data_IF_655815882609
#
_entry.id   IF_655815882609
#
_cell.length_a   1.000
_cell.length_b   1.000
_cell.length_c   1.000
_cell.angle_alpha   90.00
_cell.angle_beta   90.00
_cell.angle_gamma   90.00
#
_symmetry.space_group_name_H-M   'P 1'
#
loop_
_entity.id
_entity.type
_entity.pdbx_description
1 polymer ?
#
# COMPACT_ATOMS: atom_id res chain seq x y z
N UNK A 1 21.42 35.83 -11.18
CA UNK A 1 20.78 34.86 -10.22
C UNK A 1 20.01 33.71 -11.16
N UNK A 2 20.33 32.63 -10.77
CA UNK A 2 19.38 31.19 -11.37
C UNK A 2 17.99 30.94 -10.72
N UNK A 3 17.10 31.30 -11.09
CA UNK A 3 15.87 30.97 -10.72
C UNK A 3 16.10 29.44 -11.19
N UNK A 4 15.97 28.96 -9.84
CA UNK A 4 15.96 27.34 -10.19
C UNK A 4 14.34 26.78 -10.54
N UNK A 5 14.09 26.36 -11.78
CA UNK A 5 12.98 26.29 -12.68
C UNK A 5 11.83 24.85 -11.97
N UNK A 6 12.17 24.92 -10.23
CA UNK A 6 11.52 23.68 -9.53
C UNK A 6 10.50 24.70 -8.55
N UNK A 7 9.90 24.82 -9.01
CA UNK A 7 8.77 25.14 -8.01
C UNK A 7 7.17 25.98 -8.18
N UNK A 8 6.83 25.93 -9.38
CA UNK A 8 5.02 25.82 -10.06
C UNK A 8 4.52 24.65 -10.24
N UNK A 9 5.30 23.67 -11.03
CA UNK A 9 4.35 22.18 -11.24
C UNK A 9 3.64 21.09 -10.27
N UNK A 10 4.68 21.42 -8.84
CA UNK A 10 4.38 20.61 -7.90
C UNK A 10 2.64 20.88 -7.13
N UNK A 11 2.21 22.16 -7.02
CA UNK A 11 1.00 22.65 -6.89
C UNK A 11 -0.31 22.24 -7.48
N UNK A 12 -0.22 21.47 -8.63
CA UNK A 12 -1.65 21.17 -8.74
C UNK A 12 -1.30 19.25 -8.61
N UNK A 13 -0.48 18.97 -8.73
CA UNK A 13 -0.59 17.27 -8.66
C UNK A 13 -0.31 16.72 -7.01
N UNK A 14 -0.97 15.56 -7.17
CA UNK A 14 -1.14 14.57 -5.60
C UNK A 14 0.56 14.58 -5.72
N UNK A 15 1.19 14.62 -4.14
CA UNK A 15 2.31 14.79 -4.01
C UNK A 15 2.82 12.86 -4.17
N UNK A 16 2.11 11.84 -3.65
CA UNK A 16 1.55 10.37 -3.64
C UNK A 16 1.81 9.61 -4.86
N UNK A 17 0.86 10.25 -6.02
CA UNK A 17 0.61 9.60 -7.63
C UNK A 17 0.93 10.64 -8.85
N UNK A 18 1.59 11.56 -8.52
CA UNK A 18 1.56 12.67 -9.66
C UNK A 18 0.40 12.48 -10.54
N UNK A 19 -1.08 12.43 -10.17
CA UNK A 19 -2.05 12.54 -11.03
C UNK A 19 -2.61 14.61 -10.41
N UNK A 20 -2.97 15.10 -11.17
CA UNK A 20 -3.31 16.54 -11.15
C UNK A 20 -4.83 16.32 -10.43
N UNK A 21 -4.66 17.81 -9.85
CA UNK A 21 -6.04 17.81 -9.16
C UNK A 21 -7.32 18.87 -9.73
N UNK A 22 -7.10 18.74 -11.21
CA UNK A 22 -8.48 18.80 -11.83
C UNK A 22 -9.82 19.14 -10.82
N UNK A 23 -10.56 20.46 -11.71
CA UNK A 23 -11.77 21.21 -11.16
C UNK A 23 -12.83 19.83 -11.09
N UNK A 24 -12.63 19.24 -12.24
CA UNK A 24 -12.90 18.09 -12.69
C UNK A 24 -13.00 16.98 -11.76
N UNK A 25 -12.30 16.82 -11.22
CA UNK A 25 -11.92 15.49 -10.01
C UNK A 25 -12.39 15.93 -9.19
N UNK A 26 -12.45 17.05 -8.55
CA UNK A 26 -13.14 17.71 -7.20
C UNK A 26 -14.91 17.51 -7.29
N UNK A 27 -15.03 17.84 -8.53
CA UNK A 27 -16.59 18.09 -8.86
C UNK A 27 -17.14 16.56 -9.23
N UNK A 28 -16.52 15.42 -9.35
CA UNK A 28 -16.65 14.29 -9.78
C UNK A 28 -17.14 13.57 -8.35
N UNK A 29 -15.86 13.94 -7.07
CA UNK A 29 -15.57 12.99 -5.74
C UNK A 29 -16.52 14.16 -4.79
N UNK A 30 -17.40 14.94 -5.27
CA UNK A 30 -18.66 15.67 -4.77
C UNK A 30 -19.97 14.65 -5.06
N UNK A 31 -20.22 14.54 -6.32
CA UNK A 31 -21.16 13.62 -6.43
C UNK A 31 -21.15 12.36 -6.36
N UNK A 32 -20.00 11.75 -5.25
CA UNK A 32 -20.22 10.54 -5.02
C UNK A 32 -20.42 10.55 -3.45
N UNK A 33 -21.30 9.60 -2.77
CA UNK A 33 -21.71 9.61 -1.44
C UNK A 33 -20.24 9.49 -0.89
N UNK A 34 -20.13 10.09 0.62
CA UNK A 34 -19.02 10.54 1.17
C UNK A 34 -18.72 9.30 1.40
N UNK A 35 -18.51 8.08 2.01
CA UNK A 35 -17.99 6.86 2.17
C UNK A 35 -17.37 6.77 1.10
N UNK A 36 -17.83 6.93 -0.33
CA UNK A 36 -16.61 6.65 -1.44
C UNK A 36 -15.82 7.44 -1.85
N UNK A 37 -16.15 8.55 -1.23
CA UNK A 37 -15.22 10.18 -1.88
C UNK A 37 -13.22 9.26 -1.48
N UNK A 38 -12.62 9.56 -2.51
CA UNK A 38 -11.54 9.84 -2.61
C UNK A 38 -10.65 11.48 -2.06
N UNK A 39 -10.78 11.59 -0.92
CA UNK A 39 -11.03 12.96 -0.57
C UNK A 39 -9.40 13.59 -0.57
N UNK A 40 -9.07 14.74 -1.26
CA UNK A 40 -7.57 15.76 -1.27
C UNK A 40 -7.15 15.98 0.00
N UNK A 41 -6.28 15.50 0.84
CA UNK A 41 -5.64 16.42 2.37
C UNK A 41 -4.55 16.87 2.00
N UNK A 42 -4.41 18.20 2.08
CA UNK A 42 -3.36 19.05 3.06
C UNK A 42 -2.59 17.89 3.41
N UNK A 43 -0.76 18.53 3.29
CA UNK A 43 -0.37 18.21 4.23
C UNK A 43 0.33 19.22 5.40
N UNK A 44 0.43 18.64 6.52
CA UNK A 44 -0.13 19.79 7.51
C UNK A 44 1.39 19.85 8.40
N UNK A 45 2.40 18.90 8.31
CA UNK A 45 3.43 18.63 8.86
C UNK A 45 4.76 17.99 8.31
N UNK A 46 5.71 18.69 7.72
CA UNK A 46 7.08 18.00 7.09
C UNK A 46 7.35 16.20 7.60
N UNK A 47 6.81 16.09 8.47
CA UNK A 47 7.36 14.60 8.99
C UNK A 47 6.52 13.49 8.90
N UNK A 48 5.23 13.93 7.50
CA UNK A 48 4.33 13.46 6.45
C UNK A 48 5.49 13.06 5.35
N UNK A 49 6.43 14.02 4.77
CA UNK A 49 7.56 13.24 4.26
C UNK A 49 8.10 12.18 4.38
N UNK A 50 8.71 12.43 5.66
CA UNK A 50 9.84 11.05 6.70
C UNK A 50 8.77 10.41 6.28
N UNK A 51 7.44 10.13 7.11
CA UNK A 51 6.55 8.79 7.41
C UNK A 51 6.60 8.32 5.96
N UNK A 52 6.18 9.08 4.79
CA UNK A 52 6.32 8.46 3.43
C UNK A 52 7.30 7.95 2.95
N UNK A 53 8.22 8.40 3.06
CA UNK A 53 9.15 7.64 2.35
C UNK A 53 9.77 6.32 2.90
N UNK A 54 9.29 6.58 4.72
CA UNK A 54 9.90 5.25 5.34
C UNK A 54 8.92 4.24 5.45
N UNK A 55 7.98 4.70 4.91
CA UNK A 55 6.42 3.53 4.57
C UNK A 55 7.12 3.21 2.92
N UNK A 56 7.12 3.72 2.46
CA UNK A 56 7.89 3.60 0.91
C UNK A 56 8.89 2.48 0.83
N UNK A 57 9.63 2.61 2.02
CA UNK A 57 11.27 2.00 1.26
C UNK A 57 10.42 0.28 2.25
N UNK A 58 9.96 0.03 2.68
CA UNK A 58 9.20 -1.35 3.40
C UNK A 58 8.46 -1.87 2.28
N UNK A 59 7.78 -1.11 1.26
CA UNK A 59 7.08 -1.76 -0.04
C UNK A 59 7.88 -2.05 -0.90
N UNK A 60 8.46 -3.98 -1.31
CA UNK A 60 8.94 -4.33 -2.40
C UNK A 60 8.39 -4.32 -3.43
N UNK A 61 7.73 -3.48 -3.93
CA UNK A 61 7.02 -3.30 -5.27
C UNK A 61 7.31 -2.01 -6.10
N UNK A 62 7.06 -1.88 -7.14
CA UNK A 62 7.43 -1.13 -7.90
C UNK A 62 7.02 0.76 -7.86
N UNK A 63 6.23 0.72 -7.11
CA UNK A 63 5.13 1.96 -6.67
C UNK A 63 6.21 2.69 -5.66
N UNK A 64 7.19 1.57 -4.87
CA UNK A 64 8.33 2.30 -3.91
C UNK A 64 9.68 3.36 -4.97
N UNK A 65 9.46 2.93 -5.75
CA UNK A 65 11.16 3.58 -6.81
C UNK A 65 9.70 4.80 -6.91
N UNK A 66 8.65 5.03 -7.86
CA UNK A 66 7.85 5.94 -8.13
C UNK A 66 7.71 6.97 -6.96
N UNK A 67 7.23 6.67 -5.58
CA UNK A 67 7.36 7.65 -4.94
C UNK A 67 8.58 7.99 -4.02
N UNK A 68 9.37 7.44 -4.28
CA UNK A 68 11.03 7.65 -3.74
C UNK A 68 11.71 8.77 -4.57
N UNK A 69 11.49 8.28 -6.13
CA UNK A 69 12.12 9.22 -7.36
C UNK A 69 11.14 10.68 -6.88
N UNK A 70 9.89 10.60 -6.56
CA UNK A 70 8.94 11.98 -6.88
C UNK A 70 9.63 12.69 -5.46
N UNK A 71 9.39 12.16 -3.81
CA UNK A 71 9.54 12.87 -2.68
C UNK A 71 10.74 13.01 -2.30
N UNK A 72 12.02 12.38 -2.95
CA UNK A 72 13.41 12.46 -2.57
C UNK A 72 13.74 14.05 -2.50
N UNK A 73 14.02 14.22 -3.88
CA UNK A 73 14.05 15.56 -4.72
C UNK A 73 14.00 16.72 -3.88
N UNK A 74 12.66 16.60 -3.38
CA UNK A 74 11.87 17.87 -2.72
C UNK A 74 12.37 17.55 -0.99
N UNK A 75 12.76 19.02 -0.75
CA UNK A 75 13.70 18.96 0.61
C UNK A 75 12.74 19.76 1.75
N UNK A 76 11.93 19.78 1.11
CA UNK A 76 10.95 20.38 2.30
C UNK A 76 9.49 20.24 1.34
N UNK A 77 8.35 19.40 1.98
CA UNK A 77 7.13 19.23 1.90
C UNK A 77 6.48 20.41 1.99
N UNK A 78 6.38 21.81 1.42
CA UNK A 78 5.50 22.75 1.18
C UNK A 78 3.65 22.84 2.21
N UNK A 79 3.72 23.03 3.14
CA UNK A 79 1.88 22.92 4.16
C UNK A 79 1.10 23.20 3.28
N UNK A 80 1.10 24.42 2.97
CA UNK A 80 0.58 25.24 2.23
C UNK A 80 -0.12 24.35 0.62
N UNK A 81 0.98 23.58 -0.33
CA UNK A 81 1.35 23.76 -1.23
C UNK A 81 1.21 22.01 -1.74
N UNK A 82 1.16 21.48 -0.81
CA UNK A 82 1.07 19.82 -0.96
C UNK A 82 0.09 19.02 -0.23
N UNK A 83 -0.92 18.21 -1.07
CA UNK A 83 -2.09 17.66 -1.12
C UNK A 83 -1.33 16.13 -1.54
N UNK A 84 -2.22 15.34 -1.39
CA UNK A 84 -2.86 14.07 -1.30
C UNK A 84 -4.16 13.11 -1.06
N UNK A 85 -4.40 11.98 -2.23
CA UNK A 85 -5.13 11.25 -2.29
C UNK A 85 -5.17 10.40 -0.57
N UNK A 86 -6.32 10.69 -0.15
CA UNK A 86 -6.32 9.82 1.00
C UNK A 86 -6.67 8.35 0.59
N UNK A 87 -6.82 7.52 -0.19
CA UNK A 87 -6.94 6.14 -1.12
C UNK A 87 -5.25 5.97 -0.86
N UNK A 88 -4.54 6.93 -1.56
CA UNK A 88 -2.87 6.66 -2.15
C UNK A 88 -2.31 6.56 -0.86
N UNK A 89 -2.53 7.05 0.61
CA UNK A 89 -2.45 7.13 2.05
C UNK A 89 -2.20 6.21 2.24
N UNK A 90 -4.16 5.46 2.73
CA UNK A 90 -4.12 4.28 3.19
C UNK A 90 -3.71 3.04 2.30
N UNK A 91 -3.58 3.18 0.85
CA UNK A 91 -2.39 2.23 0.10
C UNK A 91 -0.79 2.00 0.50
N UNK A 92 -0.45 3.14 0.81
CA UNK A 92 0.78 3.19 1.39
C UNK A 92 1.00 2.67 2.65
N UNK A 93 0.04 2.61 3.46
CA UNK A 93 0.37 2.13 4.83
C UNK A 93 -0.79 0.19 5.17
N UNK A 94 -1.33 0.14 3.35
CA UNK A 94 -1.81 -1.59 3.41
C UNK A 94 -0.41 -1.85 3.08
N UNK A 95 -0.37 -2.96 4.61
CA UNK A 95 0.46 -4.29 4.38
C UNK A 95 0.78 -4.84 3.12
N UNK A 96 1.92 -4.97 2.08
CA UNK A 96 2.16 -5.85 1.18
C UNK A 96 1.39 -7.22 1.42
N UNK A 97 0.42 -8.06 1.19
CA UNK A 97 -0.17 -9.07 1.31
C UNK A 97 0.72 -10.25 0.32
N UNK A 98 1.57 -9.91 -0.44
CA UNK A 98 2.74 -10.33 -1.65
C UNK A 98 3.35 -11.47 -0.31
N UNK A 99 4.09 -10.89 0.50
CA UNK A 99 4.85 -11.31 1.47
C UNK A 99 4.19 -12.33 2.88
N UNK A 100 2.70 -12.29 2.29
CA UNK A 100 1.96 -13.57 3.50
C UNK A 100 2.18 -14.77 2.66
N UNK A 101 3.25 -15.68 2.97
CA UNK A 101 2.99 -17.02 2.34
C UNK A 101 2.38 -17.25 3.32
N UNK A 102 1.04 -17.99 2.56
CA UNK A 102 -0.70 -18.57 2.81
C UNK A 102 0.64 -19.63 3.78
N UNK A 103 -0.16 -18.76 5.62
CA UNK A 103 -0.57 -20.25 6.17
C UNK A 103 -1.34 -20.58 5.95
N UNK A 104 -0.50 -22.09 5.40
CA UNK A 104 -1.04 -23.19 4.64
C UNK A 104 -1.90 -23.37 6.00
N UNK A 105 -3.29 -23.47 6.29
CA UNK A 105 -4.28 -24.34 7.20
C UNK A 105 -2.69 -25.05 7.75
N UNK A 106 -2.37 -25.29 8.89
CA UNK A 106 -1.46 -26.21 9.45
C UNK A 106 -2.35 -27.22 9.68
N UNK A 107 -2.21 -29.19 9.14
CA UNK A 107 -2.14 -29.83 9.01
C UNK A 107 -3.43 -30.25 10.59
N UNK A 108 -4.50 -30.13 11.00
CA UNK A 108 -4.78 -29.62 12.72
C UNK A 108 -4.31 -31.26 12.67
N UNK A 109 -4.23 -31.31 13.75
CA UNK A 109 -3.00 -32.50 14.37
C UNK A 109 -4.39 -33.98 14.48
N UNK A 110 -5.47 -33.80 13.97
CA UNK A 110 -6.49 -34.94 13.56
C UNK A 110 -5.92 -35.35 12.13
N UNK A 111 -5.85 -35.01 10.89
CA UNK A 111 -4.93 -34.91 10.00
C UNK A 111 -3.82 -35.97 10.09
N UNK A 112 -2.87 -35.73 11.07
CA UNK A 112 -2.03 -36.24 10.93
C UNK A 112 -2.28 -37.63 12.35
N UNK A 113 -2.80 -37.09 12.61
CA UNK A 113 -3.52 -38.70 13.86
C UNK A 113 -4.56 -39.79 12.65
N UNK A 114 -5.13 -39.14 12.04
CA UNK A 114 -5.77 -39.75 11.08
C UNK A 114 -4.62 -40.53 10.17
N UNK A 115 -3.51 -40.19 9.60
CA UNK A 115 -2.84 -40.42 8.81
C UNK A 115 -1.86 -41.67 10.02
N UNK A 116 -1.39 -41.52 11.30
CA UNK A 116 -0.63 -42.04 11.90
C UNK A 116 -1.20 -43.24 12.09
N UNK A 117 -3.00 -43.16 12.55
CA UNK A 117 -3.98 -44.85 12.44
C UNK A 117 -3.69 -45.15 11.25
N UNK A 118 -4.15 -44.73 10.25
CA UNK A 118 -4.39 -45.31 8.81
C UNK A 118 -3.27 -46.45 8.50
N UNK A 119 -1.66 -45.75 8.88
CA UNK A 119 -0.49 -46.47 8.83
C UNK A 119 -0.64 -47.57 9.73
N UNK A 120 -0.80 -47.54 10.85
CA UNK A 120 -1.07 -48.69 11.67
C UNK A 120 -2.15 -49.64 11.42
N UNK A 121 -2.91 -49.49 10.94
CA UNK A 121 -3.85 -50.30 10.68
C UNK A 121 -3.39 -51.27 9.27
N UNK A 122 -2.95 -50.48 8.10
CA UNK A 122 -2.19 -51.33 6.98
C UNK A 122 -1.45 -52.19 7.33
N UNK A 123 -0.14 -51.26 8.27
CA UNK A 123 0.92 -52.27 8.19
C UNK A 123 0.35 -53.67 9.60
N UNK A 124 -0.35 -53.85 10.60
CA UNK A 124 -1.20 -54.20 11.21
C UNK A 124 -1.76 -55.70 10.65
N UNK A 125 -3.11 -54.81 9.54
CA UNK A 125 -3.77 -56.10 9.23
C UNK A 125 -3.72 -56.08 7.53
N UNK A 126 -2.41 -55.74 6.95
CA UNK A 126 -2.80 -55.38 5.40
C UNK A 126 -3.90 -55.15 4.29
N UNK A 127 -4.53 -54.08 5.17
CA UNK A 127 -5.64 -53.79 4.49
C UNK A 127 -5.49 -52.09 3.94
N UNK A 128 -5.41 -52.61 2.17
CA UNK A 128 -4.94 -51.25 1.18
C UNK A 128 -6.12 -50.79 0.83
N UNK A 129 -6.73 -49.55 0.88
CA UNK A 129 -7.86 -48.74 0.91
C UNK A 129 -7.65 -48.17 -0.60
N UNK A 130 -7.50 -48.82 -1.70
CA UNK A 130 -8.27 -48.23 -3.11
C UNK A 130 -9.06 -48.10 -3.25
#
# INVERSE_FOLDING_TARGET
>A
MCESPITRSTMEKCFLCGLERTKEFLELQKRLPVHLRNVLYQVRKNSVRETVLQQAEKRGDDWKKTIMHRILPISELPLVDAQYHNERMKNLYKRNKANKKKKGKYPTEIENAMVSIYCFLEDSFGVSWG
#
